data_IF_391295641614
#
_entry.id   IF_391295641614
#
_cell.length_a   1.000
_cell.length_b   1.000
_cell.length_c   1.000
_cell.angle_alpha   90.00
_cell.angle_beta   90.00
_cell.angle_gamma   90.00
#
_symmetry.space_group_name_H-M   'P 1'
#
loop_
_entity.id
_entity.type
_entity.pdbx_description
1 polymer ?
#
# COMPACT_ATOMS: atom_id res chain seq x y z
N UNK A 1 11.96 16.54 -3.00
CA UNK A 1 11.01 15.59 -3.70
C UNK A 1 10.15 14.95 -1.92
N UNK A 2 8.97 14.77 -1.54
CA UNK A 2 8.71 13.97 -1.13
C UNK A 2 8.35 12.19 -1.46
N UNK A 3 8.38 11.43 -0.89
CA UNK A 3 8.49 10.12 -0.37
C UNK A 3 7.23 9.20 -0.18
N UNK A 4 6.54 8.49 -0.98
CA UNK A 4 5.42 7.80 -0.38
C UNK A 4 5.36 6.20 -0.60
N UNK A 5 5.90 5.67 0.91
CA UNK A 5 5.42 4.61 0.77
C UNK A 5 4.38 3.23 0.30
N UNK A 6 3.83 2.89 -0.44
CA UNK A 6 2.69 1.82 -0.88
C UNK A 6 3.11 0.39 -0.36
N UNK A 7 2.57 -0.11 0.57
CA UNK A 7 2.94 -1.31 1.60
C UNK A 7 1.27 -2.12 1.04
N UNK A 8 1.60 -3.00 0.06
CA UNK A 8 0.11 -3.15 -0.12
C UNK A 8 -0.17 -4.80 -0.42
N UNK A 9 -1.34 -5.46 0.06
CA UNK A 9 -1.53 -6.96 -0.39
C UNK A 9 -1.31 -6.96 -1.93
N UNK A 10 -0.90 -7.93 -2.40
CA UNK A 10 -0.94 -8.70 -4.03
C UNK A 10 -2.78 -8.58 -4.61
N UNK A 11 -3.63 -8.31 -3.73
CA UNK A 11 -4.74 -8.42 -4.30
C UNK A 11 -5.57 -6.87 -4.90
N UNK A 12 -4.39 -5.98 -4.36
CA UNK A 12 -5.21 -4.26 -4.59
C UNK A 12 -4.07 -3.72 -5.38
N UNK A 13 -3.47 -4.79 -6.72
CA UNK A 13 -2.80 -4.41 -7.06
C UNK A 13 -2.73 -3.72 -8.47
N UNK A 14 -4.44 -3.66 -9.21
CA UNK A 14 -5.14 -2.97 -9.92
C UNK A 14 -5.56 -1.77 -9.09
N UNK A 15 -5.71 -1.74 -8.11
CA UNK A 15 -5.90 0.00 -7.64
C UNK A 15 -4.95 0.85 -7.61
N UNK A 16 -3.86 0.28 -7.29
CA UNK A 16 -2.40 0.77 -6.91
C UNK A 16 -2.37 1.22 -8.68
N UNK A 17 -2.35 0.31 -9.33
CA UNK A 17 -2.04 1.06 -11.09
C UNK A 17 -3.11 1.86 -11.23
N UNK A 18 -4.29 2.00 -11.22
CA UNK A 18 -5.14 3.00 -11.25
C UNK A 18 -4.77 4.43 -10.35
N UNK A 19 -4.06 4.36 -8.91
CA UNK A 19 -4.16 5.50 -8.60
C UNK A 19 -2.78 5.94 -9.59
N UNK A 20 -1.69 4.79 -9.99
CA UNK A 20 -0.73 5.78 -10.62
C UNK A 20 -0.84 6.22 -11.81
N UNK A 21 -1.70 5.62 -12.52
CA UNK A 21 -2.36 6.19 -14.13
C UNK A 21 -2.97 7.93 -13.47
N UNK A 22 -3.75 8.09 -12.97
CA UNK A 22 -4.50 8.98 -12.42
C UNK A 22 -3.88 9.81 -11.71
N UNK A 23 -2.79 10.32 -11.16
CA UNK A 23 -2.46 10.67 -10.12
C UNK A 23 -1.01 11.42 -10.86
N UNK A 24 -1.20 12.66 -11.53
CA UNK A 24 -0.16 13.51 -12.22
C UNK A 24 1.34 13.74 -11.14
N UNK A 25 0.78 14.25 -10.39
CA UNK A 25 1.28 14.57 -9.42
C UNK A 25 2.64 13.33 -8.89
N UNK A 26 2.35 12.15 -8.84
CA UNK A 26 3.15 11.09 -9.20
C UNK A 26 4.36 11.39 -10.17
N UNK A 27 6.11 11.66 -9.42
CA UNK A 27 6.78 11.65 -10.73
C UNK A 27 7.71 10.53 -11.12
N UNK A 28 7.59 9.78 -10.40
CA UNK A 28 8.67 8.16 -10.08
C UNK A 28 8.08 7.75 -9.31
N UNK A 29 8.16 6.01 -9.76
CA UNK A 29 7.77 4.80 -9.48
C UNK A 29 8.85 3.85 -8.78
N UNK A 30 9.36 3.32 -7.82
CA UNK A 30 9.64 2.39 -7.75
C UNK A 30 9.11 0.84 -7.05
N UNK A 31 9.55 0.12 -7.57
CA UNK A 31 9.00 -1.42 -7.34
C UNK A 31 10.47 -2.73 -6.65
N UNK A 32 10.10 -2.49 -5.67
CA UNK A 32 10.59 -3.63 -4.57
C UNK A 32 10.28 -5.19 -5.25
N UNK A 33 11.65 -5.49 -5.55
CA UNK A 33 11.39 -6.76 -5.77
C UNK A 33 11.42 -8.11 -4.32
N UNK A 34 10.46 -9.03 -4.70
CA UNK A 34 10.35 -9.94 -3.49
C UNK A 34 9.67 -10.76 -4.13
N UNK A 35 9.28 -11.34 -5.09
CA UNK A 35 8.95 -12.36 -5.51
C UNK A 35 7.32 -12.62 -6.35
N UNK A 36 6.45 -11.41 -5.32
CA UNK A 36 5.49 -11.44 -5.93
C UNK A 36 4.96 -9.67 -6.69
N UNK A 37 6.18 -9.18 -7.40
CA UNK A 37 6.56 -8.10 -8.01
C UNK A 37 6.09 -8.60 -9.74
N UNK A 38 6.56 -9.65 -10.10
CA UNK A 38 6.12 -9.76 -11.77
C UNK A 38 5.20 -9.50 -12.25
N UNK A 39 3.74 -10.09 -11.52
CA UNK A 39 2.28 -9.66 -11.96
C UNK A 39 2.52 -8.11 -12.13
N UNK A 40 2.78 -7.45 -11.06
CA UNK A 40 2.31 -6.25 -10.95
C UNK A 40 3.54 -5.42 -11.94
N UNK A 41 4.10 -5.44 -12.09
CA UNK A 41 5.39 -4.86 -13.14
C UNK A 41 4.78 -5.02 -14.80
N UNK A 42 4.28 -5.92 -15.02
CA UNK A 42 3.61 -6.52 -15.90
C UNK A 42 2.12 -5.81 -16.34
N UNK A 43 1.76 -5.18 -14.90
CA UNK A 43 0.53 -4.60 -15.30
C UNK A 43 1.09 -3.13 -15.65
N UNK A 44 2.19 -2.67 -14.87
CA UNK A 44 2.59 -1.39 -15.17
C UNK A 44 3.24 -1.16 -16.78
N UNK A 45 3.70 -2.08 -17.44
CA UNK A 45 4.44 -1.90 -18.70
C UNK A 45 3.34 -2.09 -19.46
N UNK A 46 1.79 -2.91 -19.44
CA UNK A 46 0.77 -2.92 -19.93
C UNK A 46 0.27 -1.49 -20.09
N UNK A 47 0.33 -0.56 -19.02
CA UNK A 47 -0.24 0.52 -18.86
C UNK A 47 0.70 1.91 -19.55
N UNK A 48 1.98 1.47 -19.76
CA UNK A 48 2.97 2.64 -19.78
C UNK A 48 3.14 2.97 -19.04
N UNK A 49 3.65 2.74 -17.54
CA UNK A 49 3.78 3.66 -16.34
C UNK A 49 5.55 2.66 -16.38
N UNK A 50 6.34 3.98 -16.15
CA UNK A 50 6.91 3.62 -16.12
C UNK A 50 8.30 3.29 -14.97
N UNK A 51 9.15 2.68 -14.57
CA UNK A 51 9.04 2.73 -13.22
C UNK A 51 10.66 1.85 -13.05
N UNK A 52 11.26 1.49 -12.04
CA UNK A 52 12.49 1.38 -11.68
C UNK A 52 12.55 0.30 -10.40
N UNK A 53 12.92 -0.69 -10.25
CA UNK A 53 13.86 -2.08 -9.47
C UNK A 53 14.37 -1.88 -8.83
N UNK A 54 13.95 -2.18 -7.35
CA UNK A 54 15.33 -2.71 -6.57
C UNK A 54 15.14 -3.68 -5.62
N UNK A 55 15.95 -4.30 -5.75
CA UNK A 55 16.20 -5.55 -4.81
C UNK A 55 16.38 -5.34 -3.08
N UNK A 56 16.18 -4.49 -2.79
CA UNK A 56 15.82 -4.13 -1.46
C UNK A 56 15.74 -2.81 -0.82
N UNK A 57 14.56 -2.51 -0.03
CA UNK A 57 14.58 -0.71 0.12
C UNK A 57 15.51 -0.14 0.65
N UNK A 58 16.85 -0.81 1.51
CA UNK A 58 18.07 -0.12 2.10
C UNK A 58 18.85 0.58 1.40
N UNK A 59 18.70 0.10 -0.45
CA UNK A 59 19.53 1.09 -1.21
C UNK A 59 18.75 1.99 -1.60
N UNK A 60 17.93 2.54 -1.05
CA UNK A 60 17.40 4.19 -1.30
C UNK A 60 18.33 4.84 -0.04
N UNK A 61 18.04 6.12 -0.76
CA UNK A 61 18.14 7.10 0.53
C UNK A 61 17.73 7.23 1.36
N UNK A 62 17.58 7.69 2.97
CA UNK A 62 16.73 8.24 4.39
C UNK A 62 16.21 9.04 3.85
N UNK A 63 14.72 9.36 4.20
CA UNK A 63 14.21 10.66 3.46
C UNK A 63 14.60 12.04 4.15
N UNK A 64 15.52 11.77 5.52
CA UNK A 64 16.16 13.28 5.63
C UNK A 64 17.06 13.58 5.01
N UNK A 65 17.66 12.75 3.82
CA UNK A 65 18.58 13.53 3.17
C UNK A 65 18.34 13.87 1.75
N UNK A 66 16.83 13.65 1.74
CA UNK A 66 16.51 14.16 0.14
C UNK A 66 15.61 15.25 0.15
N UNK A 67 16.57 16.44 1.37
CA UNK A 67 15.93 18.19 1.15
C UNK A 67 15.56 18.95 0.40
N UNK A 68 15.10 18.62 -1.27
CA UNK A 68 14.70 19.71 -2.49
C UNK A 68 13.17 19.66 -2.27
N UNK A 69 12.04 19.97 -1.43
CA UNK A 69 10.94 19.77 -1.33
C UNK A 69 10.13 21.05 -2.46
N UNK A 70 10.26 20.29 -3.95
CA UNK A 70 8.86 20.84 -4.16
C UNK A 70 7.50 20.74 -3.96
N UNK A 71 7.04 21.40 -3.81
CA UNK A 71 5.29 21.24 -3.04
C UNK A 71 4.65 20.73 -3.94
N UNK A 72 4.85 19.96 -4.79
CA UNK A 72 3.43 19.21 -6.03
C UNK A 72 3.62 17.83 -6.32
N UNK A 73 5.31 17.39 -6.64
CA UNK A 73 5.44 16.31 -6.69
C UNK A 73 6.30 15.69 -6.21
N UNK A 74 5.40 13.93 -5.90
CA UNK A 74 6.54 12.94 -5.18
C UNK A 74 6.81 12.02 -6.24
N UNK A 75 7.50 11.22 -5.10
CA UNK A 75 7.91 9.67 -5.44
C UNK A 75 7.18 8.25 -4.89
N UNK A 76 6.64 7.60 -5.29
CA UNK A 76 6.11 6.15 -4.77
C UNK A 76 7.26 5.38 -4.96
N UNK A 77 7.43 4.27 -4.09
CA UNK A 77 7.94 3.39 -3.80
C UNK A 77 6.41 2.22 -3.59
N UNK A 78 6.61 1.24 -4.00
CA UNK A 78 5.54 -0.04 -3.96
C UNK A 78 6.07 -1.49 -3.49
N UNK A 79 5.40 -1.71 -2.37
CA UNK A 79 6.15 -3.33 -2.08
C UNK A 79 4.84 -4.15 -1.66
N UNK A 80 5.02 -4.84 -2.75
CA UNK A 80 4.07 -5.70 -2.67
C UNK A 80 3.95 -7.29 -1.59
N UNK A 81 2.75 -7.61 -0.63
CA UNK A 81 3.44 -8.78 0.12
C UNK A 81 2.52 -9.69 -0.58
N UNK A 82 2.81 -11.21 -0.20
CA UNK A 82 2.14 -12.05 -0.47
C UNK A 82 0.33 -12.51 -0.14
N UNK A 83 -0.32 -13.19 -0.88
CA UNK A 83 -1.50 -13.12 -0.96
C UNK A 83 -2.21 -14.43 0.45
N UNK A 84 -1.59 -14.90 0.74
CA UNK A 84 -1.44 -15.94 1.47
C UNK A 84 -1.63 -15.54 3.37
N UNK A 85 -0.94 -14.62 3.17
CA UNK A 85 -0.81 -13.75 4.75
C UNK A 85 -1.90 -13.47 5.45
N UNK A 86 -2.88 -13.33 5.17
CA UNK A 86 -4.39 -12.81 5.46
C UNK A 86 -4.48 -14.15 6.46
N UNK A 87 -4.63 -15.52 5.90
CA UNK A 87 -4.83 -16.82 6.47
C UNK A 87 -4.51 -16.63 7.93
N UNK A 88 -3.02 -16.06 8.05
CA UNK A 88 -2.23 -16.32 9.31
C UNK A 88 -1.74 -14.66 10.55
N UNK A 89 -3.39 -14.16 10.72
CA UNK A 89 -3.13 -12.87 10.99
C UNK A 89 -1.94 -12.46 11.70
N UNK A 90 -1.53 -13.34 12.83
CA UNK A 90 -0.05 -13.50 13.75
C UNK A 90 0.95 -12.86 12.32
N UNK A 91 1.39 -13.47 11.67
CA UNK A 91 2.10 -13.70 10.63
C UNK A 91 2.03 -12.18 9.86
N UNK A 92 0.99 -12.18 9.40
CA UNK A 92 0.60 -10.73 8.89
C UNK A 92 1.18 -9.64 9.60
N UNK A 93 0.60 -9.46 10.38
CA UNK A 93 0.93 -8.62 11.61
C UNK A 93 2.62 -8.07 11.63
N UNK A 94 3.13 -9.25 12.14
CA UNK A 94 5.17 -9.19 12.14
C UNK A 94 5.26 -8.68 10.70
N UNK A 95 4.85 -9.47 9.86
CA UNK A 95 5.64 -8.87 8.33
C UNK A 95 4.88 -7.86 8.09
N UNK A 96 4.02 -7.33 7.77
CA UNK A 96 3.46 -5.63 8.04
C UNK A 96 4.14 -4.69 8.46
N UNK A 97 4.64 -4.99 9.86
CA UNK A 97 5.11 -4.05 10.87
C UNK A 97 6.59 -4.09 10.64
N UNK A 98 7.53 -5.25 10.00
CA UNK A 98 8.85 -4.87 9.52
C UNK A 98 8.63 -4.33 8.36
N UNK A 99 8.19 -4.72 7.16
CA UNK A 99 8.30 -3.99 6.63
C UNK A 99 7.80 -2.07 6.52
N UNK A 100 6.85 -1.93 8.04
CA UNK A 100 6.90 -0.35 7.99
C UNK A 100 8.09 0.32 8.64
N UNK A 101 7.97 -0.76 9.58
CA UNK A 101 9.88 0.04 10.61
C UNK A 101 10.69 0.41 9.05
N UNK A 102 10.95 -0.61 8.24
CA UNK A 102 12.06 -0.54 6.99
C UNK A 102 11.33 0.75 6.53
N UNK A 103 10.24 1.14 5.93
CA UNK A 103 10.27 1.89 4.98
C UNK A 103 9.74 3.08 5.86
N UNK A 104 9.66 3.84 7.31
CA UNK A 104 9.88 4.91 8.09
C UNK A 104 10.74 5.67 8.12
N UNK A 105 12.30 4.89 7.66
CA UNK A 105 13.60 5.68 7.20
C UNK A 105 13.73 5.79 6.03
N UNK A 106 12.77 5.87 5.02
CA UNK A 106 13.19 5.66 3.66
C UNK A 106 11.90 6.71 2.92
N UNK A 107 10.96 6.79 3.40
CA UNK A 107 9.10 7.61 2.91
C UNK A 107 8.83 8.67 4.01
N UNK A 108 8.80 9.50 3.52
CA UNK A 108 7.51 11.03 4.17
C UNK A 108 6.54 10.37 5.06
N UNK A 109 5.72 9.38 4.42
CA UNK A 109 4.06 8.92 4.93
C UNK A 109 4.20 7.26 3.78
N UNK A 110 3.05 6.82 4.72
CA UNK A 110 3.36 5.44 4.24
C UNK A 110 1.53 4.86 3.86
N UNK A 111 1.32 4.53 2.87
CA UNK A 111 -0.08 4.33 2.56
C UNK A 111 -0.39 2.68 2.73
N UNK A 112 -1.23 2.24 3.76
CA UNK A 112 -1.12 0.78 4.03
C UNK A 112 -2.34 0.33 3.29
N UNK A 113 -2.12 -0.10 1.90
CA UNK A 113 -3.51 -0.78 1.09
C UNK A 113 -3.54 -2.36 1.68
N UNK A 114 -4.31 -1.99 2.86
CA UNK A 114 -4.44 -3.65 3.95
C UNK A 114 -6.17 -3.24 4.32
N UNK A 115 -7.02 -4.14 4.46
CA UNK A 115 -7.80 -3.85 5.72
C UNK A 115 -7.84 -4.23 7.14
N UNK A 116 -8.77 -4.65 7.89
CA UNK A 116 -8.09 -5.15 9.08
C UNK A 116 -7.38 -6.51 9.47
N UNK A 117 -7.85 -7.08 8.27
CA UNK A 117 -7.63 -8.72 8.29
C UNK A 117 -7.58 -9.79 9.84
N UNK A 118 -9.01 -9.52 10.28
CA UNK A 118 -8.76 -9.86 11.70
C UNK A 118 -8.74 -8.95 12.50
N UNK A 119 -8.41 -7.83 12.48
CA UNK A 119 -8.42 -6.58 13.71
C UNK A 119 -6.70 -6.49 14.13
N UNK A 120 -5.98 -6.99 13.21
CA UNK A 120 -4.54 -7.30 13.66
C UNK A 120 -4.02 -6.08 13.29
N UNK A 121 -4.18 -5.37 12.42
CA UNK A 121 -3.85 -3.67 11.97
C UNK A 121 -4.42 -2.97 12.27
N UNK A 122 -5.21 -3.06 13.09
CA UNK A 122 -6.33 -1.65 13.88
C UNK A 122 -5.65 -0.62 14.60
N UNK A 123 -4.72 -0.95 15.05
CA UNK A 123 -3.97 0.10 15.55
C UNK A 123 -2.17 0.58 15.03
N UNK A 124 -2.09 0.64 13.44
CA UNK A 124 -1.23 0.63 12.78
C UNK A 124 -0.87 2.12 12.96
N UNK A 125 -1.77 2.49 12.43
CA UNK A 125 -0.92 4.20 12.39
C UNK A 125 -0.98 4.78 13.55
N UNK A 126 -1.53 4.79 14.64
CA UNK A 126 -1.04 4.97 16.20
C UNK A 126 0.66 4.44 16.62
N UNK A 127 0.78 3.11 16.59
CA UNK A 127 1.94 2.83 16.70
C UNK A 127 3.01 3.02 15.98
N UNK A 128 2.86 3.94 14.91
CA UNK A 128 3.56 4.52 13.78
C UNK A 128 3.85 6.07 13.69
N UNK A 129 2.65 6.64 14.40
CA UNK A 129 2.70 8.47 14.33
C UNK A 129 3.92 8.96 14.92
N UNK A 130 4.56 8.65 15.60
CA UNK A 130 6.12 9.16 15.91
C UNK A 130 7.07 8.84 15.31
N UNK A 131 7.32 8.21 14.21
CA UNK A 131 8.25 7.42 13.35
C UNK A 131 7.70 7.86 11.79
N UNK A 132 7.01 7.43 11.43
CA UNK A 132 6.80 7.56 10.17
C UNK A 132 4.79 7.86 9.85
N UNK A 133 4.07 9.09 9.54
CA UNK A 133 2.95 8.75 9.58
C UNK A 133 2.16 7.92 8.40
N UNK A 134 1.62 6.51 9.03
CA UNK A 134 0.93 5.79 8.36
C UNK A 134 -0.50 6.01 8.32
N UNK A 135 -1.07 5.42 6.51
CA UNK A 135 -2.50 5.86 6.43
C UNK A 135 -3.09 4.26 6.08
N UNK A 136 -3.97 3.67 6.85
CA UNK A 136 -4.42 2.58 6.26
C UNK A 136 -5.92 3.04 5.50
N UNK A 137 -5.84 1.86 4.50
CA UNK A 137 -7.18 2.12 3.68
C UNK A 137 -8.61 2.14 4.04
N UNK A 138 -9.39 2.73 3.88
CA UNK A 138 -10.43 3.29 4.53
C UNK A 138 -11.40 3.33 3.17
N UNK A 139 -12.91 2.91 3.70
CA UNK A 139 -13.97 3.16 2.33
C UNK A 139 -14.02 4.91 2.55
N UNK A 140 -15.54 5.05 1.33
CA UNK A 140 -16.00 6.30 1.08
C UNK A 140 -16.42 6.67 2.61
N UNK A 141 -17.00 5.81 3.70
CA UNK A 141 -17.59 6.14 4.72
C UNK A 141 -16.51 6.64 5.71
N UNK A 142 -15.08 6.59 5.33
CA UNK A 142 -14.24 6.72 6.15
C UNK A 142 -13.88 5.83 7.34
N UNK A 143 -14.37 4.47 7.57
CA UNK A 143 -14.10 3.67 8.13
C UNK A 143 -12.80 2.73 7.61
N UNK A 144 -11.69 2.01 8.63
CA UNK A 144 -11.47 1.53 7.70
C UNK A 144 -12.18 0.02 7.25
N UNK A 145 -11.39 -0.43 6.11
CA UNK A 145 -11.98 -1.65 5.36
C UNK A 145 -11.81 -2.94 6.23
N UNK A 146 -12.70 -3.68 6.51
CA UNK A 146 -12.69 -5.24 6.92
C UNK A 146 -11.40 -5.78 6.50
N UNK A 147 -11.14 -6.08 5.13
CA UNK A 147 -10.31 -7.26 4.54
C UNK A 147 -10.11 -6.47 3.09
N UNK A 148 -9.09 -7.42 2.28
CA UNK A 148 -8.86 -6.35 0.92
C UNK A 148 -10.05 -6.78 0.04
N UNK A 149 -11.25 -7.91 0.06
CA UNK A 149 -12.20 -8.44 -0.39
C UNK A 149 -13.33 -6.92 -0.08
N UNK A 150 -13.30 -6.91 1.16
CA UNK A 150 -14.52 -5.47 1.32
C UNK A 150 -13.95 -4.03 0.31
N UNK A 151 -12.62 -3.84 0.32
CA UNK A 151 -12.22 -2.80 -0.25
C UNK A 151 -12.39 -3.56 -1.90
N UNK A 152 -11.87 -4.09 -2.76
CA UNK A 152 -12.06 -4.36 -3.97
C UNK A 152 -13.49 -4.18 -4.62
N UNK A 153 -14.37 -4.31 -3.30
CA UNK A 153 -15.84 -4.47 -3.38
C UNK A 153 -16.68 -3.15 -3.43
N UNK A 154 -15.82 -2.13 -2.98
CA UNK A 154 -16.19 -1.04 -2.63
C UNK A 154 -16.34 -0.71 -0.86
N UNK A 155 -16.12 -1.22 -0.21
CA UNK A 155 -16.19 -1.37 1.27
C UNK A 155 -17.71 -1.97 1.66
N UNK A 156 -17.58 -2.03 2.80
CA UNK A 156 -18.57 -2.56 4.18
C UNK A 156 -20.06 -2.93 3.51
N UNK A 157 -20.41 -1.24 3.55
CA UNK A 157 -21.67 -1.31 2.78
C UNK A 157 -22.12 -1.77 1.55
N UNK A 158 -21.38 -2.16 0.52
CA UNK A 158 -21.75 -2.39 -0.91
C UNK A 158 -21.26 -4.23 -0.20
N UNK A 159 -20.61 -4.62 0.27
CA UNK A 159 -20.13 -5.88 0.58
C UNK A 159 -21.52 -6.22 1.22
N UNK A 160 -22.40 -5.97 2.65
CA UNK A 160 -23.62 -6.57 2.80
C UNK A 160 -24.89 -6.24 1.92
N UNK A 161 -24.58 -5.29 0.98
CA UNK A 161 -26.00 -5.12 -0.25
C UNK A 161 -25.47 -6.27 -1.39
N UNK A 162 -24.52 -6.61 -1.62
CA UNK A 162 -24.38 -8.07 -2.25
C UNK A 162 -25.05 -9.35 -1.46
N UNK A 163 -24.34 -9.31 -0.39
CA UNK A 163 -24.08 -10.87 0.90
C UNK A 163 -26.05 -10.64 0.76
N UNK A 164 -26.98 -9.45 0.68
CA UNK A 164 -28.44 -9.46 1.28
C UNK A 164 -28.66 -10.22 -0.04
N UNK A 165 -28.59 -9.68 -1.34
CA UNK A 165 -29.23 -9.85 -2.65
C UNK A 165 -28.93 -11.85 -2.94
N UNK A 166 -27.63 -12.08 -2.76
CA UNK A 166 -27.63 -13.81 -2.19
C UNK A 166 -29.03 -14.09 -1.79
N UNK A 167 -29.70 -13.89 -0.87
CA UNK A 167 -30.53 -14.54 -0.03
C UNK A 167 -31.62 -14.13 -0.74
N UNK A 168 -31.92 -13.78 -1.38
CA UNK A 168 -33.70 -13.45 -1.92
C UNK A 168 -34.02 -14.84 -2.84
#
# INVERSE_FOLDING_TARGET
MSTIGFLSCKMLQDEIVYLLQNDSSISSVTVVENGEHEEFIQKLDEVGIAFSLISDISFLPDSDETNSKSDSDFSVIVWNLELGLHEFPKILKEKVYECLERYSKKADGIFLLYGLCGNVLGKVEEDFKDKCPVVILRDPEGEIVDDCIGATIGGRRQYINLLKSFKG
#
